data_IF_907732991748
#
_entry.id   IF_907732991748
#
_cell.length_a   1.000
_cell.length_b   1.000
_cell.length_c   1.000
_cell.angle_alpha   90.00
_cell.angle_beta   90.00
_cell.angle_gamma   90.00
#
_symmetry.space_group_name_H-M   'P 1'
#
loop_
_entity.id
_entity.type
_entity.pdbx_description
1 polymer ?
#
# COMPACT_ATOMS: atom_id res chain seq x y z
N UNK A 1 -12.77 -1.81 4.43
CA UNK A 1 -11.78 -1.18 5.03
C UNK A 1 -10.92 0.08 4.49
N UNK A 2 -10.12 1.02 5.43
CA UNK A 2 -9.88 2.11 4.81
C UNK A 2 -8.45 1.77 4.58
N UNK A 3 -8.51 2.47 3.40
CA UNK A 3 -7.63 2.44 1.67
C UNK A 3 -6.47 2.45 2.10
N UNK A 4 -5.65 3.03 3.04
CA UNK A 4 -4.59 3.68 3.34
C UNK A 4 -4.08 2.24 4.78
N UNK A 5 -5.10 1.75 5.36
CA UNK A 5 -4.96 0.59 6.38
C UNK A 5 -4.91 -0.46 5.36
N UNK A 6 -5.50 -0.35 4.02
CA UNK A 6 -4.90 -2.00 3.16
C UNK A 6 -3.71 -1.65 2.58
N UNK A 7 -3.54 -0.57 1.87
CA UNK A 7 -2.03 -0.52 1.58
C UNK A 7 -0.74 -0.67 2.59
N UNK A 8 -0.98 -0.33 3.70
CA UNK A 8 -0.35 -0.49 4.84
C UNK A 8 -0.09 -2.23 5.46
N UNK A 9 -1.33 -2.48 4.92
CA UNK A 9 -1.44 -4.16 5.35
C UNK A 9 -0.49 -5.23 4.38
N UNK A 10 -0.55 -4.68 2.90
CA UNK A 10 -0.25 -5.12 2.12
C UNK A 10 1.49 -4.90 2.22
N UNK A 11 1.91 -3.98 2.34
CA UNK A 11 3.23 -3.58 2.48
C UNK A 11 3.54 -4.28 3.46
N UNK A 12 3.15 -4.45 4.56
CA UNK A 12 3.45 -5.17 5.79
C UNK A 12 3.42 -6.83 5.39
N UNK A 13 2.95 -7.32 4.75
CA UNK A 13 2.89 -8.56 4.43
C UNK A 13 3.78 -9.06 3.44
N UNK A 14 4.04 -8.12 2.83
CA UNK A 14 5.21 -8.91 2.02
C UNK A 14 6.93 -7.89 2.47
N UNK A 15 6.98 -7.36 3.28
CA UNK A 15 7.91 -7.36 4.41
C UNK A 15 7.91 -8.18 4.89
N UNK A 16 7.31 -9.26 5.68
CA UNK A 16 6.93 -10.45 6.28
C UNK A 16 7.35 -11.39 5.36
N UNK A 17 6.95 -11.47 3.81
CA UNK A 17 6.99 -12.49 3.05
C UNK A 17 8.94 -12.36 2.51
N UNK A 18 9.57 -11.53 2.81
CA UNK A 18 10.65 -11.03 1.82
C UNK A 18 12.38 -12.94 2.28
N UNK A 19 11.55 -13.48 2.96
CA UNK A 19 12.59 -14.58 3.44
C UNK A 19 11.95 -16.09 2.54
N UNK A 20 10.52 -15.94 2.20
CA UNK A 20 9.86 -16.55 1.34
C UNK A 20 10.34 -16.66 -0.32
N UNK A 21 9.97 -17.63 -0.71
CA UNK A 21 10.23 -18.13 -2.39
C UNK A 21 9.16 -17.10 -2.95
N UNK A 22 8.14 -17.32 -2.31
CA UNK A 22 6.83 -16.69 -3.08
C UNK A 22 6.19 -15.71 -2.03
N UNK A 23 5.33 -14.67 -2.44
CA UNK A 23 4.44 -13.55 -1.45
C UNK A 23 3.44 -14.52 -1.10
N UNK A 24 2.55 -14.68 -0.04
CA UNK A 24 1.84 -15.11 0.63
C UNK A 24 0.42 -13.93 0.06
N UNK A 25 0.32 -14.38 -1.60
CA UNK A 25 -0.77 -13.18 -2.06
C UNK A 25 -2.14 -13.58 -1.47
N UNK A 26 -2.63 -14.71 -0.75
CA UNK A 26 -3.82 -15.20 -0.04
C UNK A 26 -4.01 -14.45 1.06
N UNK A 27 -3.35 -14.21 1.63
CA UNK A 27 -3.02 -12.85 3.06
C UNK A 27 -3.25 -11.44 2.70
N UNK A 28 -3.39 -10.97 1.20
CA UNK A 28 -3.36 -9.55 1.06
C UNK A 28 -4.54 -9.34 -0.63
N UNK A 29 -5.19 -10.45 -0.76
CA UNK A 29 -5.99 -10.42 -1.67
C UNK A 29 -7.21 -9.78 -1.22
N UNK A 30 -8.08 -9.22 -2.37
CA UNK A 30 -9.43 -8.94 -2.13
C UNK A 30 -9.98 -9.26 -1.13
N UNK A 31 -10.12 -10.47 -0.84
CA UNK A 31 -10.39 -11.48 0.35
C UNK A 31 -10.22 -11.57 1.74
N UNK A 32 -9.12 -11.29 1.78
CA UNK A 32 -8.74 -10.66 2.91
C UNK A 32 -8.57 -9.58 3.40
N UNK A 33 -8.68 -8.32 2.41
CA UNK A 33 -8.98 -7.36 3.11
C UNK A 33 -10.34 -7.26 2.96
N UNK A 34 -11.16 -7.81 2.36
CA UNK A 34 -12.53 -7.31 2.48
C UNK A 34 -13.06 -6.30 1.63
N UNK A 35 -12.69 -6.06 0.38
CA UNK A 35 -12.86 -5.00 -0.22
C UNK A 35 -12.93 -5.92 -1.79
N UNK A 36 -13.52 -5.26 -3.09
CA UNK A 36 -13.48 -5.56 -4.31
C UNK A 36 -12.36 -5.89 -4.82
N UNK A 37 -13.03 -6.65 -5.78
CA UNK A 37 -11.27 -7.36 -6.33
C UNK A 37 -11.02 -5.89 -7.88
N UNK A 38 -11.17 -5.16 -8.14
CA UNK A 38 -11.12 -3.98 -8.95
C UNK A 38 -10.50 -2.92 -7.61
N UNK A 39 -11.03 -2.93 -6.70
CA UNK A 39 -10.21 -1.78 -5.49
C UNK A 39 -9.12 -2.31 -4.79
N UNK A 40 -8.75 -3.62 -4.83
CA UNK A 40 -7.71 -4.49 -4.69
C UNK A 40 -6.78 -4.44 -6.03
N UNK A 41 -7.22 -4.31 -7.22
CA UNK A 41 -6.36 -3.79 -8.50
C UNK A 41 -5.99 -2.96 -8.41
N UNK A 42 -6.64 -1.91 -8.06
CA UNK A 42 -6.51 -0.12 -7.68
C UNK A 42 -5.13 -0.21 -7.14
N UNK A 43 -5.36 -0.74 -5.59
CA UNK A 43 -4.14 -0.54 -4.94
C UNK A 43 -3.03 -1.15 -5.28
N UNK A 44 -2.84 -2.34 -5.96
CA UNK A 44 -1.64 -2.87 -6.87
C UNK A 44 -1.03 -1.74 -7.58
N UNK A 45 -1.84 -1.68 -8.86
CA UNK A 45 -1.63 0.00 -9.38
C UNK A 45 -0.95 0.84 -9.13
N UNK A 46 -1.10 1.60 -7.87
CA UNK A 46 -1.10 2.67 -7.42
C UNK A 46 0.40 2.38 -6.28
N UNK A 47 0.12 1.56 -6.41
CA UNK A 47 1.93 1.00 -5.52
C UNK A 47 2.97 0.72 -6.42
N UNK A 48 2.72 -0.15 -7.77
CA UNK A 48 3.36 -0.63 -8.83
C UNK A 48 3.79 0.99 -8.93
N UNK A 49 2.54 1.98 -9.89
CA UNK A 49 2.99 3.62 -10.34
C UNK A 49 3.89 4.22 -9.12
N UNK A 50 3.69 4.48 -7.64
CA UNK A 50 4.69 5.05 -7.18
C UNK A 50 6.03 4.35 -6.41
N UNK A 51 6.36 3.17 -7.17
CA UNK A 51 7.12 2.23 -6.98
C UNK A 51 7.06 1.92 -5.24
N UNK A 52 6.46 1.80 -4.57
CA UNK A 52 6.07 1.03 -3.47
C UNK A 52 6.64 -0.28 -3.22
N UNK A 53 5.71 -1.34 -4.25
CA UNK A 53 5.72 -2.80 -4.74
C UNK A 53 7.23 -2.53 -6.11
N UNK A 54 7.13 -3.45 -6.71
CA UNK A 54 7.79 -3.94 -7.77
C UNK A 54 7.16 -5.12 -8.48
N UNK A 55 7.04 -5.34 -9.38
CA UNK A 55 6.98 -6.84 -9.75
C UNK A 55 4.90 -7.61 -10.15
N UNK A 56 4.27 -6.73 -10.01
CA UNK A 56 2.64 -6.69 -10.46
C UNK A 56 2.48 -6.37 -11.78
N UNK A 57 1.90 -7.20 -12.44
CA UNK A 57 1.37 -6.77 -13.54
C UNK A 57 -0.40 -6.75 -13.82
N UNK A 58 -0.68 -5.29 -14.00
CA UNK A 58 -2.02 -5.28 -14.38
C UNK A 58 -2.08 -5.06 -15.64
N UNK A 59 -3.09 -6.08 -16.12
CA UNK A 59 -3.77 -5.93 -17.48
C UNK A 59 -4.33 -5.69 -17.38
N UNK A 60 -5.33 -5.05 -18.54
CA UNK A 60 -6.53 -5.18 -19.17
C UNK A 60 -6.85 -5.70 -20.60
N UNK A 61 -7.55 -6.37 -20.56
CA UNK A 61 -8.17 -7.30 -21.51
C UNK A 61 -8.82 -6.51 -22.77
N UNK A 62 -9.57 -7.00 -24.21
CA UNK A 62 -10.09 -6.02 -24.96
C UNK A 62 -11.54 -6.07 -24.65
N UNK A 63 -12.10 -6.43 -23.55
CA UNK A 63 -13.68 -6.30 -22.89
C UNK A 63 -13.52 -5.61 -21.76
N UNK A 64 -12.46 -4.93 -21.61
CA UNK A 64 -12.16 -4.02 -20.44
C UNK A 64 -11.95 -4.50 -18.83
N UNK A 65 -11.79 -6.08 -19.23
CA UNK A 65 -11.54 -6.45 -17.57
C UNK A 65 -10.12 -6.77 -17.51
N UNK A 66 -10.05 -6.44 -15.91
CA UNK A 66 -8.56 -5.89 -15.12
C UNK A 66 -8.11 -7.39 -14.55
N UNK A 67 -7.04 -7.89 -14.71
CA UNK A 67 -6.33 -8.74 -14.02
C UNK A 67 -5.25 -8.26 -13.26
N UNK A 68 -4.59 -9.00 -12.24
CA UNK A 68 -2.91 -8.87 -11.79
C UNK A 68 -2.59 -10.08 -11.73
N UNK A 69 -1.36 -9.96 -12.77
CA UNK A 69 -0.26 -11.01 -12.04
C UNK A 69 0.42 -10.47 -10.75
N UNK A 70 0.46 -10.89 -9.66
CA UNK A 70 1.40 -10.69 -8.34
C UNK A 70 2.10 -11.79 -7.69
N UNK A 71 2.53 -12.84 -8.92
CA UNK A 71 3.11 -14.05 -8.75
C UNK A 71 4.81 -13.38 -8.21
N UNK A 72 5.45 -12.52 -8.53
CA UNK A 72 6.55 -12.03 -8.38
C UNK A 72 6.38 -10.74 -7.44
N UNK A 73 5.26 -10.44 -6.91
CA UNK A 73 5.28 -8.93 -6.21
C UNK A 73 6.40 -9.01 -5.11
N UNK A 74 6.72 -8.03 -4.88
CA UNK A 74 8.05 -7.59 -3.97
C UNK A 74 8.06 -6.10 -3.39
N UNK A 75 7.93 -5.92 -2.15
CA UNK A 75 8.09 -4.20 -1.34
C UNK A 75 9.87 -3.83 -2.02
N UNK A 76 9.49 -2.18 -2.26
CA UNK A 76 10.57 -1.70 -2.08
C UNK A 76 11.28 -1.14 -1.10
N UNK A 77 12.57 -0.33 -1.28
CA UNK A 77 12.75 0.07 -0.20
C UNK A 77 12.31 1.44 0.03
N UNK A 78 11.29 2.01 -1.16
CA UNK A 78 10.31 3.10 -1.00
C UNK A 78 9.13 2.51 0.19
N UNK A 79 8.72 1.18 -0.46
CA UNK A 79 7.68 0.73 0.37
C UNK A 79 8.00 0.36 2.18
N UNK A 80 9.49 0.05 2.12
CA UNK A 80 9.76 -0.08 3.76
C UNK A 80 9.71 1.22 4.05
N UNK A 81 10.03 2.62 3.80
CA UNK A 81 10.12 3.87 3.92
C UNK A 81 8.64 4.29 4.30
N UNK A 82 7.69 3.77 3.18
CA UNK A 82 6.36 4.29 4.18
C UNK A 82 5.63 3.48 4.98
N UNK A 83 6.15 2.24 5.25
CA UNK A 83 5.89 1.66 6.58
C UNK A 83 6.51 2.38 8.01
N UNK A 84 7.24 2.88 7.65
CA UNK A 84 8.71 3.75 8.71
C UNK A 84 8.01 4.86 8.91
N UNK A 85 7.68 5.70 7.91
CA UNK A 85 7.54 6.83 7.26
C UNK A 85 6.02 7.16 8.45
N UNK A 86 4.78 6.41 8.64
CA UNK A 86 4.34 6.75 9.72
C UNK A 86 4.38 7.32 10.89
N UNK A 87 5.82 7.51 11.47
CA UNK A 87 6.28 8.16 12.41
C UNK A 87 6.69 9.67 12.28
N UNK A 88 7.30 9.68 11.09
CA UNK A 88 7.24 11.45 10.46
C UNK A 88 6.27 11.80 9.87
N UNK A 89 5.24 11.34 9.21
CA UNK A 89 4.00 12.53 9.23
C UNK A 89 3.15 12.50 10.00
N UNK A 90 2.92 11.66 10.95
CA UNK A 90 2.54 11.96 12.15
C UNK A 90 2.90 12.71 12.66
N UNK A 91 4.23 12.63 13.31
CA UNK A 91 4.92 13.91 14.13
C UNK A 91 5.17 15.12 13.32
N UNK A 92 4.87 15.08 11.66
CA UNK A 92 4.64 16.50 11.42
C UNK A 92 3.40 16.75 11.13
N UNK A 93 2.39 15.98 11.21
CA UNK A 93 0.97 16.41 10.98
C UNK A 93 0.64 17.07 12.77
N UNK A 94 0.96 16.25 14.11
CA UNK A 94 0.86 16.91 15.36
C UNK A 94 2.03 17.89 15.40
N UNK A 95 2.94 17.94 14.92
CA UNK A 95 3.73 19.24 14.84
C UNK A 95 3.08 20.35 14.63
N UNK A 96 2.55 20.29 13.52
CA UNK A 96 1.79 21.41 12.60
C UNK A 96 0.54 21.84 13.16
N UNK A 97 -0.07 20.85 14.00
CA UNK A 97 -1.49 21.15 14.43
C UNK A 97 -1.38 21.85 15.81
N UNK A 98 0.40 21.47 16.44
CA UNK A 98 1.14 22.05 17.94
C UNK A 98 1.09 23.46 17.75
N UNK A 99 1.95 24.19 16.54
CA UNK A 99 1.89 25.39 16.16
C UNK A 99 0.72 26.17 15.80
N UNK A 100 -0.49 25.40 15.68
CA UNK A 100 -1.69 25.98 15.26
C UNK A 100 -2.67 26.58 16.30
N UNK A 101 -2.22 25.99 17.41
CA UNK A 101 -2.49 25.89 18.86
C UNK A 101 -1.77 26.89 19.58
N UNK A 102 -0.46 27.45 19.40
CA UNK A 102 0.34 28.26 20.01
C UNK A 102 0.08 29.97 19.28
N UNK A 103 -0.63 29.80 18.44
CA UNK A 103 -1.26 30.81 18.05
C UNK A 103 -2.72 31.17 18.31
N UNK A 104 -3.15 31.44 19.69
CA UNK A 104 -4.68 31.98 19.65
C UNK A 104 -5.15 32.91 19.03
N UNK A 105 -6.45 33.01 18.09
CA UNK A 105 -6.62 33.74 17.18
C UNK A 105 -6.29 35.36 17.52
N UNK A 106 -6.00 36.24 16.98
CA UNK A 106 -6.33 37.45 16.34
C UNK A 106 -7.24 36.98 15.76
#
# INVERSE_FOLDING_TARGET
>A
MDNFKAVYKILTQLEKDMDLPHPQIEKIDHTALGVSENRWMCYMEMMEDCGYIKGASIMTDITGEKTCDCTNIQITLKGLEYLQENSIMRKLFYAARDIKSVTPGI
#
